data_IF_190717029022
#
_entry.id   IF_190717029022
#
_cell.length_a   1.000
_cell.length_b   1.000
_cell.length_c   1.000
_cell.angle_alpha   90.00
_cell.angle_beta   90.00
_cell.angle_gamma   90.00
#
_symmetry.space_group_name_H-M   'P 1'
#
loop_
_entity.id
_entity.type
_entity.pdbx_description
1 polymer ?
#
# COMPACT_ATOMS: atom_id res chain seq x y z
N UNK A 1 -16.97 -8.40 5.48
CA UNK A 1 -16.61 -8.20 4.36
C UNK A 1 -15.68 -6.92 4.74
N UNK A 2 -14.36 -6.86 4.37
CA UNK A 2 -13.67 -5.66 4.93
C UNK A 2 -13.58 -4.90 3.67
N UNK A 3 -14.15 -3.67 4.50
CA UNK A 3 -14.27 -2.20 3.60
C UNK A 3 -13.14 -1.37 3.55
N UNK A 4 -12.60 -1.52 2.08
CA UNK A 4 -11.51 -0.78 1.64
C UNK A 4 -11.27 0.39 2.53
N UNK A 5 -12.39 1.27 2.55
CA UNK A 5 -12.33 2.54 2.86
C UNK A 5 -11.71 2.92 4.11
N UNK A 6 -11.79 1.96 4.82
CA UNK A 6 -11.42 1.65 6.57
C UNK A 6 -9.85 1.44 6.64
N UNK A 7 -9.27 1.36 5.63
CA UNK A 7 -7.59 1.42 5.23
C UNK A 7 -7.19 2.77 4.39
N UNK A 8 -7.99 3.64 3.69
CA UNK A 8 -7.74 4.92 3.20
C UNK A 8 -6.78 5.70 4.33
N UNK A 9 -5.89 6.03 4.09
CA UNK A 9 -4.99 7.14 4.53
C UNK A 9 -4.36 8.46 3.43
N UNK A 10 -3.86 9.15 4.20
CA UNK A 10 -3.31 10.95 3.36
C UNK A 10 -1.91 9.83 3.02
N UNK A 11 -1.58 10.54 2.37
CA UNK A 11 0.31 10.45 1.95
C UNK A 11 1.17 11.14 3.31
N UNK A 12 0.60 12.28 4.04
CA UNK A 12 1.25 12.74 5.24
C UNK A 12 0.76 12.17 6.64
N UNK A 13 0.05 11.36 6.80
CA UNK A 13 -0.69 10.39 7.43
C UNK A 13 0.89 9.57 8.15
N UNK A 14 1.11 9.51 9.66
CA UNK A 14 2.36 8.90 10.47
C UNK A 14 1.88 7.91 9.87
N UNK A 15 3.38 6.82 9.83
CA UNK A 15 3.42 5.60 9.18
C UNK A 15 2.97 5.03 10.61
N UNK A 16 3.25 5.22 11.79
CA UNK A 16 2.55 4.66 12.96
C UNK A 16 1.02 3.91 13.02
N UNK A 17 0.48 5.26 12.46
CA UNK A 17 -0.93 5.26 12.98
C UNK A 17 -1.77 4.55 11.07
N UNK A 18 -0.78 4.67 9.89
CA UNK A 18 -1.00 3.68 8.69
C UNK A 18 -0.61 2.19 8.93
N UNK A 19 0.23 1.76 10.03
CA UNK A 19 0.47 0.58 10.61
C UNK A 19 -0.67 0.22 11.45
N UNK A 20 -0.95 0.95 12.04
CA UNK A 20 -2.37 0.55 13.19
C UNK A 20 -3.53 0.35 12.10
N UNK A 21 -3.90 1.13 11.00
CA UNK A 21 -4.99 0.73 10.77
C UNK A 21 -4.74 -0.46 9.83
N UNK A 22 -3.49 -1.09 9.20
CA UNK A 22 -3.33 -2.32 8.36
C UNK A 22 -3.54 -3.19 9.18
N UNK A 23 -3.04 -3.38 10.52
CA UNK A 23 -3.05 -3.79 11.98
C UNK A 23 -4.63 -4.38 11.91
N UNK A 24 -5.57 -3.51 11.84
CA UNK A 24 -6.37 -3.41 12.71
C UNK A 24 -7.68 -4.14 10.89
N UNK A 25 -7.07 -4.48 10.13
CA UNK A 25 -7.48 -4.67 8.56
C UNK A 25 -7.14 -6.48 8.38
N UNK A 26 -8.23 -6.75 8.07
CA UNK A 26 -7.56 -8.14 7.36
C UNK A 26 -7.18 -7.99 5.81
N UNK A 27 -6.92 -6.67 5.07
CA UNK A 27 -6.86 -6.36 3.94
C UNK A 27 -4.95 -6.36 3.72
N UNK A 28 -4.23 -6.49 4.80
CA UNK A 28 -2.62 -6.38 4.48
C UNK A 28 -1.74 -4.67 3.70
N UNK A 29 -2.79 -4.01 3.32
CA UNK A 29 -2.77 -2.65 2.71
C UNK A 29 -2.92 -2.03 3.14
N UNK A 30 -2.83 -0.54 3.35
CA UNK A 30 -3.41 1.13 3.25
C UNK A 30 -3.01 1.57 1.93
N UNK A 31 -4.41 2.26 1.65
CA UNK A 31 -4.27 3.27 0.18
C UNK A 31 -4.41 4.81 0.73
N UNK A 32 -3.59 5.13 0.38
CA UNK A 32 -2.66 6.39 0.59
C UNK A 32 -3.88 7.19 -0.88
N UNK A 33 -4.83 8.53 -0.39
CA UNK A 33 -5.52 8.81 -1.42
C UNK A 33 -5.13 10.83 -1.59
N UNK A 34 -4.63 11.44 -2.60
CA UNK A 34 -4.84 12.35 -2.54
C UNK A 34 -6.64 12.85 -2.47
N UNK A 35 -6.66 14.39 -1.47
CA UNK A 35 -7.81 14.62 -1.47
C UNK A 35 -8.74 14.89 -2.45
N UNK A 36 -8.22 14.93 -3.92
CA UNK A 36 -9.42 14.50 -4.66
C UNK A 36 -9.90 13.27 -4.71
N UNK A 37 -9.53 12.05 -3.94
CA UNK A 37 -9.65 10.90 -4.28
C UNK A 37 -9.19 9.72 -5.15
N UNK A 38 -8.53 10.47 -5.94
CA UNK A 38 -7.23 9.70 -6.45
C UNK A 38 -5.75 8.88 -5.79
N UNK A 39 -5.42 7.52 -6.40
CA UNK A 39 -4.56 7.28 -5.43
C UNK A 39 -3.35 7.89 -5.55
N UNK A 40 -2.65 8.27 -4.93
CA UNK A 40 -1.54 8.62 -4.70
C UNK A 40 -0.19 7.24 -4.34
N UNK A 41 -0.88 6.07 -3.86
CA UNK A 41 0.18 5.46 -3.17
C UNK A 41 -0.27 4.00 -3.06
N UNK A 42 0.47 2.97 -2.29
CA UNK A 42 0.00 1.92 -1.40
C UNK A 42 0.95 1.68 -0.59
N UNK A 43 0.85 1.66 0.60
CA UNK A 43 1.23 1.14 1.95
C UNK A 43 0.90 -0.12 2.03
N UNK A 44 2.26 -1.44 2.22
CA UNK A 44 2.35 -2.45 2.75
C UNK A 44 3.51 -3.45 3.73
N UNK A 45 3.29 -4.55 4.57
CA UNK A 45 4.09 -4.89 5.38
C UNK A 45 5.38 -4.99 4.77
N UNK A 46 6.07 -4.79 3.47
CA UNK A 46 6.96 -5.20 2.56
C UNK A 46 7.44 -3.05 2.92
N UNK A 47 6.92 -2.60 2.75
CA UNK A 47 7.55 -1.15 2.82
C UNK A 47 7.84 -0.75 3.92
N UNK A 48 7.10 -1.04 5.13
CA UNK A 48 7.32 -0.94 6.53
C UNK A 48 8.46 -1.57 7.03
N UNK A 49 8.64 -3.29 7.03
CA UNK A 49 10.12 -3.44 6.81
C UNK A 49 10.75 -2.80 6.27
N UNK A 50 10.71 -2.12 5.12
CA UNK A 50 11.94 -1.76 4.11
C UNK A 50 12.33 -0.36 5.10
N UNK A 51 11.65 0.57 5.55
CA UNK A 51 11.57 1.46 6.92
C UNK A 51 12.40 1.02 8.14
N UNK A 52 11.64 0.23 8.02
CA UNK A 52 12.38 -0.27 9.65
C UNK A 52 14.00 -0.82 9.25
N UNK A 53 14.37 -1.23 8.78
CA UNK A 53 15.62 -2.07 7.99
C UNK A 53 16.47 -0.49 7.70
N UNK A 54 15.95 0.84 7.60
CA UNK A 54 16.76 1.56 7.19
C UNK A 54 16.90 2.95 8.56
N UNK A 55 16.55 2.12 9.31
CA UNK A 55 16.24 2.76 10.36
C UNK A 55 15.86 4.40 10.99
N UNK A 56 14.46 4.38 10.12
CA UNK A 56 13.73 5.37 10.11
C UNK A 56 12.50 5.21 11.21
N UNK A 57 12.43 6.26 11.85
CA UNK A 57 11.02 6.22 12.92
C UNK A 57 9.96 6.04 12.16
N UNK A 58 8.54 5.78 12.97
CA UNK A 58 6.91 5.81 12.82
C UNK A 58 6.62 7.27 12.99
N UNK A 59 7.09 8.48 12.97
CA UNK A 59 6.61 9.37 12.79
C UNK A 59 6.74 10.25 11.23
N UNK A 60 7.59 9.57 10.32
CA UNK A 60 7.27 9.86 9.09
C UNK A 60 6.58 9.95 8.64
N UNK A 61 5.68 10.27 7.54
CA UNK A 61 4.87 10.55 6.65
C UNK A 61 4.84 9.49 5.53
N UNK A 62 3.70 8.66 5.44
CA UNK A 62 3.45 7.47 4.69
C UNK A 62 4.27 7.71 3.53
N UNK A 63 4.42 8.99 2.82
CA UNK A 63 4.56 9.44 1.56
C UNK A 63 6.31 9.14 1.12
N UNK A 64 7.15 8.90 2.47
CA UNK A 64 8.49 8.52 2.41
C UNK A 64 8.83 7.20 2.38
N UNK A 65 7.61 6.33 2.77
CA UNK A 65 7.46 4.57 2.29
C UNK A 65 6.63 4.43 1.74
N UNK A 66 5.81 4.52 1.46
CA UNK A 66 5.02 3.88 0.44
C UNK A 66 5.22 3.65 -1.18
N UNK A 67 4.93 2.89 -1.80
CA UNK A 67 5.16 2.79 -3.30
C UNK A 67 3.89 3.62 -3.80
N UNK A 68 4.13 4.44 -4.65
CA UNK A 68 4.03 5.79 -5.12
C UNK A 68 3.49 5.42 -6.63
N UNK A 69 3.94 4.03 -7.21
CA UNK A 69 3.86 3.73 -8.36
C UNK A 69 3.15 2.54 -8.56
N UNK A 70 2.10 2.50 -8.02
CA UNK A 70 1.51 1.06 -8.18
C UNK A 70 0.93 0.56 -9.60
N UNK A 71 0.97 -1.07 -9.70
CA UNK A 71 0.36 -1.49 -10.72
C UNK A 71 -0.62 -1.48 -10.93
N UNK A 72 -1.65 -1.03 -11.30
CA UNK A 72 -3.19 -1.25 -11.71
C UNK A 72 -3.45 -1.70 -12.90
N UNK A 73 -4.63 -2.58 -12.38
CA UNK A 73 -5.60 -3.07 -13.97
C UNK A 73 -6.79 -2.56 -13.98
N UNK A 74 -7.18 -2.51 -15.62
CA UNK A 74 -8.88 -2.59 -15.62
C UNK A 74 -9.71 -3.77 -14.88
N UNK A 75 -11.02 -3.27 -14.25
CA UNK A 75 -11.54 -4.57 -13.52
C UNK A 75 -11.81 -5.16 -14.61
N UNK A 76 -12.07 -5.37 -15.80
CA UNK A 76 -12.07 -6.18 -17.11
C UNK A 76 -10.86 -6.98 -17.02
N UNK A 77 -9.68 -6.92 -16.75
CA UNK A 77 -8.91 -7.85 -17.02
C UNK A 77 -8.98 -8.88 -16.46
N UNK A 78 -8.75 -10.65 -16.78
CA UNK A 78 -9.19 -11.97 -16.44
C UNK A 78 -8.31 -11.99 -15.26
N UNK A 79 -8.54 -12.93 -14.43
CA UNK A 79 -7.73 -13.50 -13.21
C UNK A 79 -6.82 -14.11 -13.67
N UNK A 80 -6.42 -14.64 -14.98
CA UNK A 80 -5.33 -15.61 -14.88
C UNK A 80 -4.51 -14.27 -15.54
N UNK A 81 -4.60 -13.47 -16.31
CA UNK A 81 -4.03 -12.27 -16.64
C UNK A 81 -3.51 -11.32 -15.72
N UNK A 82 -4.21 -11.09 -14.78
CA UNK A 82 -3.47 -10.57 -13.64
C UNK A 82 -2.84 -11.23 -12.29
N UNK A 83 -3.46 -13.04 -12.66
CA UNK A 83 -1.84 -14.03 -11.70
C UNK A 83 -0.58 -13.98 -12.71
N UNK A 84 -0.75 -14.30 -13.84
CA UNK A 84 0.39 -13.45 -14.62
C UNK A 84 1.49 -12.00 -14.25
N UNK A 85 0.96 -11.47 -14.21
CA UNK A 85 1.52 -10.05 -13.88
C UNK A 85 2.06 -9.86 -12.82
N UNK A 86 0.92 -10.66 -11.56
CA UNK A 86 1.38 -10.75 -10.03
C UNK A 86 2.95 -11.62 -9.96
N UNK A 87 3.11 -12.73 -10.49
CA UNK A 87 3.92 -13.15 -10.30
C UNK A 87 5.63 -12.70 -10.59
N UNK A 88 6.46 -12.93 -9.33
CA UNK A 88 7.58 -12.29 -9.39
C UNK A 88 8.47 -12.61 -10.67
N UNK A 89 9.20 -11.38 -10.71
CA UNK A 89 9.93 -11.69 -12.46
C UNK A 89 11.34 -12.50 -11.91
N UNK A 90 10.99 -13.39 -11.16
CA UNK A 90 12.16 -14.27 -10.96
C UNK A 90 12.35 -15.41 -11.79
N UNK A 91 12.21 -15.39 -13.32
CA UNK A 91 12.38 -15.76 -14.08
C UNK A 91 13.74 -15.62 -14.74
N UNK A 92 14.92 -15.24 -14.09
CA UNK A 92 16.60 -15.68 -15.01
C UNK A 92 17.19 -16.16 -13.81
#
# INVERSE_FOLDING_TARGET
MDNWKDVVITPQTPLGDAIAKIDASSLQVALALHPDGTLAGVLTDGDIRRVILRGQGLQIPVSEAMNSTPTSVPASMSRDAMLELMRPAFQK
#
